data_IF_344837585390
#
_entry.id   IF_344837585390
#
_cell.length_a   1.000
_cell.length_b   1.000
_cell.length_c   1.000
_cell.angle_alpha   90.00
_cell.angle_beta   90.00
_cell.angle_gamma   90.00
#
_symmetry.space_group_name_H-M   'P 1'
#
loop_
_entity.id
_entity.type
_entity.pdbx_description
1 polymer ?
#
# COMPACT_ATOMS: atom_id res chain seq x y z
N UNK A 1 13.02 -4.73 17.22
CA UNK A 1 11.78 -3.62 16.16
C UNK A 1 11.90 -4.09 15.37
N UNK A 2 10.86 -4.55 14.64
CA UNK A 2 10.05 -5.67 13.91
C UNK A 2 10.19 -4.63 12.13
N UNK A 3 10.32 -5.50 11.05
CA UNK A 3 10.33 -4.92 9.62
C UNK A 3 9.36 -4.87 9.53
N UNK A 4 8.85 -3.63 9.44
CA UNK A 4 7.24 -3.47 8.88
C UNK A 4 7.19 -2.58 7.06
N UNK A 5 7.35 -3.85 6.30
CA UNK A 5 7.15 -3.59 4.66
C UNK A 5 5.65 -3.14 4.11
N UNK A 6 5.56 -2.28 3.79
CA UNK A 6 4.30 -1.93 2.60
C UNK A 6 4.84 -1.86 1.36
N UNK A 7 4.23 -3.14 0.69
CA UNK A 7 4.47 -3.60 -0.75
C UNK A 7 3.61 -2.67 -1.71
N UNK A 8 3.71 -2.43 -2.50
CA UNK A 8 2.66 -0.87 -3.28
C UNK A 8 3.30 -1.43 -4.51
N UNK A 9 1.95 -2.21 -5.73
CA UNK A 9 1.45 -2.09 -6.90
C UNK A 9 0.91 -1.16 -7.48
N UNK A 10 1.36 -0.14 -8.29
CA UNK A 10 0.54 0.64 -9.45
C UNK A 10 1.00 0.76 -10.60
N UNK A 11 0.26 1.48 -11.51
CA UNK A 11 0.72 1.91 -12.62
C UNK A 11 0.99 0.89 -13.94
N UNK A 12 0.58 -0.20 -13.88
CA UNK A 12 0.69 -1.49 -15.17
C UNK A 12 -0.32 -2.37 -15.15
N UNK A 13 -1.03 -2.48 -14.27
CA UNK A 13 -2.29 -3.64 -14.35
C UNK A 13 -3.24 -3.14 -13.42
N UNK A 14 -3.18 -4.07 -12.39
CA UNK A 14 -4.22 -3.58 -10.94
C UNK A 14 -3.37 -2.80 -9.77
N UNK A 15 -4.27 -1.77 -9.43
CA UNK A 15 -3.46 -0.81 -8.23
C UNK A 15 -3.67 -2.05 -6.95
N UNK A 16 -2.81 -2.42 -6.17
CA UNK A 16 -2.77 -3.28 -4.86
C UNK A 16 -1.75 -2.62 -3.77
N UNK A 17 -1.90 -2.83 -2.62
CA UNK A 17 -1.52 -3.16 -1.25
C UNK A 17 -0.96 -4.31 -0.31
N UNK A 18 0.34 -4.35 -0.25
CA UNK A 18 0.28 -5.24 1.08
C UNK A 18 1.51 -5.18 2.02
N UNK A 19 0.66 -5.22 3.39
CA UNK A 19 1.76 -5.11 4.35
C UNK A 19 2.40 -6.60 5.37
N UNK A 20 4.08 -6.15 5.26
CA UNK A 20 3.95 -7.76 5.80
C UNK A 20 4.85 -7.09 6.97
N UNK A 21 4.72 -7.48 8.40
CA UNK A 21 5.20 -6.97 9.65
C UNK A 21 6.14 -8.17 10.12
N UNK A 22 7.35 -8.28 10.55
CA UNK A 22 8.14 -9.66 10.83
C UNK A 22 8.07 -10.27 10.03
N UNK A 23 8.27 -9.95 8.09
CA UNK A 23 8.03 -11.44 7.38
C UNK A 23 7.09 -12.42 7.72
N UNK A 24 5.72 -11.57 8.49
CA UNK A 24 4.34 -12.53 8.31
C UNK A 24 3.59 -11.14 7.42
N UNK A 25 2.65 -11.65 6.47
CA UNK A 25 1.76 -10.88 5.91
C UNK A 25 0.52 -10.37 6.20
N UNK A 26 0.50 -9.65 7.04
CA UNK A 26 -0.79 -9.26 7.75
C UNK A 26 -1.77 -8.45 7.39
N UNK A 27 -2.07 -8.14 5.62
CA UNK A 27 -3.12 -7.58 5.10
C UNK A 27 -2.17 -7.54 3.64
N UNK A 28 -3.23 -7.79 2.82
CA UNK A 28 -3.32 -7.20 1.13
C UNK A 28 -4.80 -7.23 0.69
N UNK A 29 -4.72 -6.11 0.05
CA UNK A 29 -5.73 -6.00 -1.01
C UNK A 29 -5.63 -5.08 -2.47
N UNK A 30 -6.70 -5.48 -3.55
CA UNK A 30 -6.28 -5.05 -4.31
C UNK A 30 -7.38 -3.79 -4.72
N UNK A 31 -7.38 -2.65 -5.32
CA UNK A 31 -7.61 -1.01 -5.24
C UNK A 31 -8.91 -1.50 -5.89
N UNK A 32 -9.05 -1.59 -6.93
CA UNK A 32 -10.46 -2.36 -7.60
C UNK A 32 -11.95 -2.71 -6.70
N UNK A 33 -12.03 -3.47 -5.67
CA UNK A 33 -12.53 -3.80 -4.89
C UNK A 33 -13.24 -2.90 -4.14
N UNK A 34 -12.54 -1.92 -3.99
CA UNK A 34 -13.02 -0.62 -2.83
C UNK A 34 -13.39 0.72 -4.53
N UNK A 35 -13.00 0.63 -5.13
CA UNK A 35 -13.16 1.70 -6.30
C UNK A 35 -14.47 1.08 -6.90
N UNK A 36 -14.55 0.11 -7.33
CA UNK A 36 -15.31 -0.82 -8.21
C UNK A 36 -14.80 -0.37 -9.39
N UNK A 37 -14.08 0.37 -10.13
CA UNK A 37 -13.74 0.43 -11.47
C UNK A 37 -12.57 -0.35 -11.85
N UNK A 38 -12.90 -1.35 -13.37
CA UNK A 38 -12.20 -2.00 -13.38
C UNK A 38 -10.65 -1.39 -14.08
N UNK A 39 -9.61 -1.96 -13.55
CA UNK A 39 -7.91 -1.58 -14.49
C UNK A 39 -7.99 -0.34 -13.34
N UNK A 40 -8.24 0.03 -12.38
CA UNK A 40 -7.73 1.37 -11.62
C UNK A 40 -6.61 1.57 -11.44
N UNK A 41 -5.58 1.65 -11.98
CA UNK A 41 -4.24 1.56 -12.38
C UNK A 41 -3.59 3.18 -11.45
N UNK A 42 -4.18 3.94 -10.75
CA UNK A 42 -4.29 4.74 -9.98
C UNK A 42 -3.39 4.40 -8.65
N UNK A 43 -3.15 5.34 -7.79
CA UNK A 43 -2.35 4.84 -6.63
C UNK A 43 -3.47 4.07 -5.55
N UNK A 44 -3.16 2.93 -5.02
CA UNK A 44 -3.96 2.00 -4.30
C UNK A 44 -4.44 2.51 -3.14
N UNK A 45 -4.88 3.90 -2.77
CA UNK A 45 -4.99 4.88 -1.33
C UNK A 45 -6.49 3.73 -0.42
N UNK A 46 -7.27 3.37 -1.49
CA UNK A 46 -7.96 2.65 -0.25
C UNK A 46 -7.65 0.70 0.03
N UNK A 47 -6.50 0.52 -0.44
CA UNK A 47 -6.10 -0.94 -0.52
C UNK A 47 -4.69 -0.42 0.72
N UNK A 48 -3.88 0.39 0.79
CA UNK A 48 -3.30 0.56 1.43
C UNK A 48 -3.88 1.18 2.87
N UNK A 49 -4.99 2.13 2.81
CA UNK A 49 -5.12 2.52 4.13
C UNK A 49 -5.96 1.71 4.90
N UNK A 50 -6.91 -0.15 4.24
CA UNK A 50 -6.68 -1.03 4.28
C UNK A 50 -5.95 -2.05 5.50
N UNK A 51 -4.91 -1.76 4.48
CA UNK A 51 -3.33 -2.70 5.07
C UNK A 51 -3.25 -2.15 6.44
N UNK A 52 -2.95 -0.66 6.63
CA UNK A 52 -2.59 0.07 7.60
C UNK A 52 -3.58 -0.17 8.92
N UNK A 53 -5.27 -0.19 8.46
CA UNK A 53 -5.95 -0.22 9.59
C UNK A 53 -5.84 -2.04 10.09
N UNK A 54 -5.87 -3.09 9.37
CA UNK A 54 -5.92 -4.19 9.82
C UNK A 54 -4.58 -4.64 10.73
N UNK A 55 -3.25 -3.62 10.30
CA UNK A 55 -2.49 -3.72 11.31
C UNK A 55 -2.56 -2.91 12.17
N UNK A 56 -3.38 -2.24 12.31
CA UNK A 56 -3.53 -1.39 13.52
C UNK A 56 -2.54 -0.07 13.51
N UNK A 57 -1.69 0.31 12.51
CA UNK A 57 -0.74 1.12 12.63
C UNK A 57 -1.45 2.38 11.88
N UNK A 58 -0.68 3.23 12.22
CA UNK A 58 -0.61 4.51 11.38
C UNK A 58 0.35 4.71 10.38
N UNK A 59 0.31 5.48 8.71
CA UNK A 59 0.98 5.55 7.55
C UNK A 59 2.34 5.85 8.54
N UNK A 60 2.72 6.73 9.25
CA UNK A 60 3.58 7.56 9.89
C UNK A 60 4.49 6.47 10.69
N UNK A 61 3.87 5.39 11.19
CA UNK A 61 4.47 4.09 11.97
C UNK A 61 4.72 2.84 10.84
N UNK A 62 5.15 2.48 9.37
CA UNK A 62 5.71 2.11 8.87
C UNK A 62 6.96 2.99 8.03
N UNK A 63 7.86 1.27 8.26
CA UNK A 63 9.73 2.30 8.79
C UNK A 63 10.05 2.01 6.89
N UNK A 64 9.51 1.30 6.53
CA UNK A 64 9.97 1.39 5.15
C UNK A 64 8.88 1.14 4.25
N UNK A 65 8.72 1.61 2.81
CA UNK A 65 7.80 1.49 1.84
C UNK A 65 8.76 1.14 0.90
N UNK A 66 8.00 -0.11 0.22
CA UNK A 66 8.58 -0.97 -0.97
C UNK A 66 7.54 0.04 -2.25
N UNK A 67 7.59 0.70 -2.89
CA UNK A 67 7.24 1.34 -4.29
C UNK A 67 7.96 0.49 -5.27
N UNK A 68 7.27 -0.17 -6.49
CA UNK A 68 8.24 -0.64 -7.79
C UNK A 68 7.46 0.16 -8.68
N UNK A 69 8.41 1.54 -8.89
CA UNK A 69 7.72 2.28 -9.42
C UNK A 69 9.26 3.38 -9.26
N UNK A 70 9.61 3.86 -10.64
CA UNK A 70 11.27 4.04 -10.81
C UNK A 70 11.60 5.28 -9.59
N UNK A 71 12.18 5.42 -9.05
CA UNK A 71 12.30 6.26 -7.93
C UNK A 71 11.67 6.74 -6.67
N UNK A 72 12.82 6.02 -5.52
CA UNK A 72 12.78 7.15 -4.04
C UNK A 72 11.94 6.51 -3.23
N UNK A 73 12.62 6.39 -1.82
CA UNK A 73 11.93 6.27 -0.46
C UNK A 73 11.09 7.41 -0.31
N UNK A 74 10.20 7.68 0.13
CA UNK A 74 8.96 8.68 0.41
C UNK A 74 8.74 9.35 -0.66
N UNK A 75 7.45 8.93 -1.27
CA UNK A 75 6.36 10.22 -1.48
C UNK A 75 5.86 10.41 -0.31
N UNK A 76 5.37 12.05 0.04
CA UNK A 76 4.09 12.63 0.68
C UNK A 76 3.57 11.23 0.13
N UNK A 77 2.22 10.26 0.49
CA UNK A 77 1.47 9.64 -0.10
C UNK A 77 0.18 10.62 -0.68
N UNK A 78 -0.07 10.48 -2.08
CA UNK A 78 -0.66 11.78 -1.94
C UNK A 78 -2.25 11.02 -1.90
N UNK A 79 -2.74 10.92 -0.73
CA UNK A 79 -3.78 10.48 0.12
C UNK A 79 -4.89 11.32 -0.16
N UNK A 80 -4.78 12.47 -0.59
CA UNK A 80 -5.52 13.51 -1.11
C UNK A 80 -6.46 13.48 -2.15
N UNK A 81 -6.42 12.18 -2.85
CA UNK A 81 -7.78 12.15 -3.71
C UNK A 81 -8.78 10.99 -3.65
#
# INVERSE_FOLDING_TARGET
MGDKILGISAFYHDSAAALVVDGQIVAAAQEERFTRIKHDYYFPTNAVAYCLKEAGISAESASDWMWFGHGGTNPEVDLTR
#
